data_IF_228965444730
#
_entry.id   IF_228965444730
#
_cell.length_a   1.000
_cell.length_b   1.000
_cell.length_c   1.000
_cell.angle_alpha   90.00
_cell.angle_beta   90.00
_cell.angle_gamma   90.00
#
_symmetry.space_group_name_H-M   'P 1'
#
loop_
_entity.id
_entity.type
_entity.pdbx_description
1 polymer ?
#
# COMPACT_ATOMS: atom_id res chain seq x y z
N UNK A 1 19.95 3.73 -16.73
CA UNK A 1 19.52 2.82 -16.76
C UNK A 1 19.11 2.46 -16.55
N UNK A 2 18.76 2.60 -16.67
CA UNK A 2 17.87 2.20 -16.49
C UNK A 2 17.28 1.33 -16.40
N UNK A 3 17.31 0.94 -16.13
CA UNK A 3 16.91 0.27 -15.84
C UNK A 3 16.06 0.19 -16.82
N UNK A 4 15.53 0.07 -16.95
CA UNK A 4 14.45 0.13 -18.03
C UNK A 4 13.61 -0.37 -17.92
N UNK A 5 12.85 -0.73 -19.12
CA UNK A 5 11.49 -1.35 -18.92
C UNK A 5 10.53 -0.57 -18.00
N UNK A 6 9.36 -1.08 -17.66
CA UNK A 6 8.50 -0.46 -17.17
C UNK A 6 9.31 0.12 -15.27
N UNK A 7 8.86 1.32 -15.57
CA UNK A 7 8.93 2.02 -13.90
C UNK A 7 8.70 0.97 -12.81
N UNK A 8 10.47 0.67 -11.91
CA UNK A 8 9.88 0.10 -10.59
C UNK A 8 10.71 0.98 -9.54
N UNK A 9 10.01 1.40 -8.47
CA UNK A 9 10.22 1.60 -7.58
C UNK A 9 10.66 0.32 -5.99
N UNK A 10 12.02 0.65 -6.28
CA UNK A 10 11.89 0.00 -4.79
C UNK A 10 11.83 0.31 -3.57
N UNK A 11 11.25 -0.40 -2.17
CA UNK A 11 11.05 -0.17 -1.24
C UNK A 11 12.32 -0.14 -0.21
N UNK A 12 12.46 0.67 0.69
CA UNK A 12 13.91 1.03 1.46
C UNK A 12 12.96 0.50 2.83
N UNK A 13 13.16 -0.63 3.55
CA UNK A 13 12.99 -0.66 4.63
C UNK A 13 13.16 0.11 5.94
N UNK A 14 12.59 0.24 6.81
CA UNK A 14 13.03 0.96 8.07
C UNK A 14 14.28 -0.08 8.98
N UNK A 15 14.77 -0.89 8.14
CA UNK A 15 15.58 -1.48 8.87
C UNK A 15 17.18 -1.22 8.16
N UNK A 16 17.99 -0.85 8.85
CA UNK A 16 19.05 -0.62 7.95
C UNK A 16 19.95 -1.60 7.36
N UNK A 17 19.32 -2.76 7.55
CA UNK A 17 20.63 -4.22 7.33
C UNK A 17 19.65 -4.50 5.94
N UNK A 18 18.82 -3.52 5.28
CA UNK A 18 17.83 -4.08 4.35
C UNK A 18 18.22 -4.14 2.52
N UNK A 19 17.97 -4.65 2.14
CA UNK A 19 18.15 -4.52 0.78
C UNK A 19 16.79 -3.52 0.37
N UNK A 20 16.86 -3.09 -0.67
CA UNK A 20 15.78 -2.38 -1.25
C UNK A 20 15.22 -3.41 -2.00
N UNK A 21 13.44 -3.46 -2.07
CA UNK A 21 12.66 -4.82 -1.89
C UNK A 21 11.45 -3.95 -3.24
N UNK A 22 11.18 -4.23 -4.55
CA UNK A 22 10.00 -3.83 -5.39
C UNK A 22 8.94 -3.89 -4.57
N UNK A 23 8.49 -2.68 -5.02
CA UNK A 23 6.91 -2.36 -4.31
C UNK A 23 6.19 -3.35 -5.12
N UNK A 24 5.11 -4.39 -4.37
CA UNK A 24 4.32 -5.43 -4.53
C UNK A 24 2.97 -4.77 -4.50
N UNK A 25 2.43 -4.89 -5.21
CA UNK A 25 1.02 -4.04 -5.43
C UNK A 25 0.25 -5.27 -5.09
N UNK A 26 0.06 -6.39 -5.19
CA UNK A 26 -0.80 -7.54 -4.46
C UNK A 26 -0.31 -7.78 -3.13
N UNK A 27 0.72 -7.07 -2.32
CA UNK A 27 0.92 -7.25 -0.89
C UNK A 27 0.45 -6.43 -0.26
N UNK A 28 0.24 -4.58 -0.91
CA UNK A 28 -0.85 -3.86 -0.21
C UNK A 28 -2.04 -3.80 -0.73
N UNK A 29 -2.59 -4.64 -1.78
CA UNK A 29 -3.95 -4.75 -1.96
C UNK A 29 -4.80 -5.58 -0.81
N UNK A 30 -3.98 -6.75 -0.79
CA UNK A 30 -4.06 -7.79 0.11
C UNK A 30 -3.87 -7.62 1.66
N UNK A 31 -3.33 -6.23 2.22
CA UNK A 31 -3.48 -5.98 3.30
C UNK A 31 -4.68 -4.77 3.44
N UNK A 32 -5.31 -4.31 2.39
CA UNK A 32 -5.88 -3.57 2.63
C UNK A 32 -7.58 -3.92 2.51
N UNK A 33 -7.37 -5.07 1.90
CA UNK A 33 -8.42 -5.33 1.78
C UNK A 33 -8.77 -6.66 3.24
N UNK A 34 -7.47 -7.24 3.89
CA UNK A 34 -7.92 -7.30 5.07
C UNK A 34 -8.18 -6.55 6.04
N UNK A 35 -7.91 -5.40 6.14
CA UNK A 35 -8.62 -4.15 6.87
C UNK A 35 -10.01 -3.97 6.76
N UNK A 36 -10.56 -4.20 5.14
CA UNK A 36 -11.91 -3.79 5.09
C UNK A 36 -12.29 -4.76 5.54
N UNK A 37 -12.51 -6.04 5.60
CA UNK A 37 -12.46 -7.05 5.99
C UNK A 37 -12.87 -7.12 7.55
N UNK A 38 -12.01 -6.60 8.14
CA UNK A 38 -11.97 -6.74 9.64
C UNK A 38 -12.71 -5.63 10.39
N UNK A 39 -13.37 -4.36 9.45
CA UNK A 39 -14.11 -3.59 9.46
C UNK A 39 -15.78 -3.46 9.45
N UNK A 40 -16.12 -5.18 8.55
CA UNK A 40 -17.33 -5.37 8.32
C UNK A 40 -17.48 -5.57 6.72
N UNK A 41 -16.75 -4.99 5.66
CA UNK A 41 -16.89 -4.50 4.81
C UNK A 41 -17.10 -5.82 3.79
N UNK A 42 -18.22 -6.26 2.74
CA UNK A 42 -18.18 -7.07 2.12
C UNK A 42 -17.43 -7.74 1.10
N UNK A 43 -17.17 -8.94 0.73
CA UNK A 43 -15.40 -8.85 -0.22
C UNK A 43 -15.57 -8.30 -1.24
N UNK A 44 -16.49 -8.31 -1.79
CA UNK A 44 -16.44 -7.35 -3.74
C UNK A 44 -16.14 -6.35 -3.28
N UNK A 45 -16.80 -5.70 -2.32
CA UNK A 45 -16.48 -4.03 -1.66
C UNK A 45 -15.01 -3.54 -1.36
N UNK A 46 -14.58 -4.86 -0.18
CA UNK A 46 -13.01 -4.55 -0.10
C UNK A 46 -12.27 -4.64 -0.87
N UNK A 47 -12.73 -5.37 -1.87
CA UNK A 47 -11.83 -5.31 -3.48
C UNK A 47 -11.58 -4.36 -4.02
N UNK A 48 -13.07 -3.89 -4.41
CA UNK A 48 -13.03 -2.84 -5.17
C UNK A 48 -12.25 -1.39 -4.25
N UNK A 49 -12.64 -1.33 -2.99
CA UNK A 49 -12.22 -0.43 -2.69
C UNK A 49 -9.93 -0.82 -2.74
N UNK A 50 -9.97 -1.69 -2.18
CA UNK A 50 -8.63 -2.04 -2.48
C UNK A 50 -8.09 -1.62 -3.86
N UNK A 51 -8.31 -1.88 -4.64
CA UNK A 51 -8.13 -2.00 -6.22
C UNK A 51 -7.82 0.01 -6.20
N UNK A 52 -8.79 0.42 -5.64
CA UNK A 52 -8.77 1.89 -6.22
C UNK A 52 -7.38 2.50 -5.02
N UNK A 53 -7.74 2.05 -4.26
CA UNK A 53 -6.41 2.67 -3.31
C UNK A 53 -4.84 2.35 -4.11
N UNK A 54 -4.85 0.99 -4.02
CA UNK A 54 -3.37 0.74 -4.87
C UNK A 54 -3.21 1.20 -5.80
N UNK A 55 -4.21 1.32 -7.05
CA UNK A 55 -3.77 2.73 -7.78
C UNK A 55 -3.49 4.18 -7.39
N UNK A 56 -4.15 4.54 -6.70
CA UNK A 56 -3.70 5.22 -6.46
C UNK A 56 -2.07 5.69 -5.60
N UNK A 57 -1.78 4.55 -4.87
CA UNK A 57 -0.74 4.55 -4.76
C UNK A 57 -0.03 4.09 -4.96
N UNK A 58 -0.11 3.75 -6.50
CA UNK A 58 1.17 3.28 -6.86
C UNK A 58 0.93 4.32 -7.66
N UNK A 59 0.02 5.47 -8.58
CA UNK A 59 0.50 6.50 -9.36
C UNK A 59 1.58 7.30 -8.33
N UNK A 60 1.44 7.49 -6.92
CA UNK A 60 2.03 8.04 -5.65
C UNK A 60 3.59 7.71 -6.08
N UNK A 61 4.06 6.46 -6.04
CA UNK A 61 5.04 5.61 -5.94
C UNK A 61 5.57 6.22 -7.26
N UNK A 62 5.16 5.55 -7.92
CA UNK A 62 5.69 6.38 -9.02
C UNK A 62 6.33 7.26 -9.42
N UNK A 63 5.69 8.60 -8.76
CA UNK A 63 6.72 9.48 -8.45
C UNK A 63 7.81 9.93 -7.87
N UNK A 64 8.45 8.77 -7.29
CA UNK A 64 9.50 8.58 -6.59
C UNK A 64 10.61 7.68 -7.00
N UNK A 65 11.96 7.50 -6.49
CA UNK A 65 12.79 6.91 -6.45
C UNK A 65 12.92 5.95 -5.81
N UNK A 66 12.30 6.47 -4.64
CA UNK A 66 12.48 5.26 -3.80
C UNK A 66 11.63 5.57 -2.71
N UNK A 67 10.98 4.82 -1.76
CA UNK A 67 9.98 5.19 -0.72
C UNK A 67 10.34 3.92 0.24
N UNK A 68 9.94 4.17 1.55
CA UNK A 68 10.03 3.15 2.96
C UNK A 68 8.68 2.97 2.88
N UNK A 69 8.66 1.44 3.36
CA UNK A 69 7.68 0.98 3.74
C UNK A 69 6.06 1.82 4.50
N UNK A 70 7.39 2.28 5.43
CA UNK A 70 6.19 3.13 6.62
C UNK A 70 5.68 4.45 5.72
N UNK A 71 6.36 5.07 4.58
CA UNK A 71 5.61 5.73 3.45
C UNK A 71 4.44 5.48 2.63
N UNK A 72 4.71 3.75 1.90
CA UNK A 72 3.40 3.33 1.46
C UNK A 72 2.24 2.86 2.32
N UNK A 73 2.96 3.07 3.69
CA UNK A 73 1.74 2.52 4.79
C UNK A 73 0.89 3.59 5.24
N UNK A 74 1.19 5.08 5.05
CA UNK A 74 0.79 6.06 5.42
C UNK A 74 0.19 6.99 4.30
N UNK A 75 0.58 6.44 3.15
CA UNK A 75 -0.10 7.20 2.21
C UNK A 75 -1.38 6.43 1.48
N UNK A 76 -1.14 5.02 2.03
CA UNK A 76 -2.29 4.09 1.70
C UNK A 76 -3.31 4.40 2.76
N UNK A 77 -2.87 4.65 3.89
CA UNK A 77 -3.83 4.96 4.93
C UNK A 77 -4.87 6.45 4.65
N UNK A 78 -3.81 7.07 4.06
CA UNK A 78 -4.43 8.47 3.79
C UNK A 78 -5.74 8.41 2.22
N UNK A 79 -5.26 7.54 1.49
CA UNK A 79 -6.18 7.35 0.22
C UNK A 79 -7.45 6.32 0.55
N UNK A 80 -7.27 5.54 1.55
CA UNK A 80 -7.84 4.64 2.33
C UNK A 80 -9.17 5.26 3.09
N UNK A 81 -8.32 6.64 3.49
CA UNK A 81 -9.48 7.05 4.38
C UNK A 81 -10.93 7.77 3.69
N UNK A 82 -10.60 8.03 2.89
CA UNK A 82 -11.21 8.90 1.73
C UNK A 82 -12.58 7.88 1.34
N UNK A 83 -11.96 6.65 1.01
CA UNK A 83 -13.41 5.66 0.69
C UNK A 83 -13.45 5.08 2.31
N UNK A 84 -12.85 4.56 3.04
CA UNK A 84 -13.65 4.00 4.34
C UNK A 84 -13.08 4.17 5.21
N UNK A 85 -12.71 5.37 6.68
CA UNK A 85 -12.56 5.63 7.47
C UNK A 85 -11.83 4.61 8.91
N UNK A 86 -13.09 3.90 8.71
CA UNK A 86 -12.95 3.06 9.56
C UNK A 86 -11.91 1.53 9.48
N UNK A 87 -11.78 1.06 8.10
CA UNK A 87 -10.83 0.21 7.75
C UNK A 87 -9.35 1.05 7.61
N UNK A 88 -9.40 2.31 7.35
CA UNK A 88 -8.02 3.09 7.48
C UNK A 88 -7.28 3.10 9.13
N UNK A 89 -8.19 3.43 9.85
CA UNK A 89 -7.62 3.31 11.02
C UNK A 89 -7.56 1.98 11.53
N UNK A 90 -8.95 1.46 11.17
CA UNK A 90 -7.39 -0.42 11.30
C UNK A 90 -6.31 -0.59 10.79
N UNK A 91 -6.36 -0.39 9.37
CA UNK A 91 -5.17 -0.72 8.66
C UNK A 91 -3.63 0.40 9.40
N UNK A 92 -4.08 1.57 9.93
CA UNK A 92 -2.80 2.29 10.46
C UNK A 92 -2.11 1.72 11.55
N UNK A 93 -3.40 0.49 12.19
CA UNK A 93 -2.89 0.32 13.89
C UNK A 93 -2.98 -1.37 13.94
N UNK A 94 -3.34 -1.94 12.47
CA UNK A 94 -2.78 -3.46 12.73
C UNK A 94 -1.24 -3.54 12.29
N UNK A 95 -0.38 -2.94 12.66
CA UNK A 95 0.96 -3.43 12.11
C UNK A 95 1.05 -4.68 10.79
N UNK A 96 0.36 -4.27 10.15
CA UNK A 96 0.23 -5.12 8.74
C UNK A 96 1.27 -5.29 8.46
N UNK A 97 2.42 -6.22 7.82
CA UNK A 97 3.45 -5.98 7.44
C UNK A 97 3.07 -6.01 5.48
N UNK A 98 4.20 -4.95 5.42
CA UNK A 98 4.15 -5.19 3.63
C UNK A 98 5.02 -5.62 2.75
#
# INVERSE_FOLDING_TARGET
MSEGGPHTTHIVKNNRNRHPEPFDRNKLHKSIVAACLSSGTPVGHAESIARKVVDSVTGWVETRPEVTSGDIRRIAAQYLKTHHPDASYLYEHHRSTL
#
